data_IF_751360981284
#
_entry.id   IF_751360981284
#
_cell.length_a   1.000
_cell.length_b   1.000
_cell.length_c   1.000
_cell.angle_alpha   90.00
_cell.angle_beta   90.00
_cell.angle_gamma   90.00
#
_symmetry.space_group_name_H-M   'P 1'
#
loop_
_entity.id
_entity.type
_entity.pdbx_description
1 polymer ?
#
# COMPACT_ATOMS: atom_id res chain seq x y z
N UNK A 1 -3.95 10.29 22.64
CA UNK A 1 -4.21 8.91 22.67
C UNK A 1 -3.48 8.10 23.62
N UNK A 2 -3.87 7.53 24.44
CA UNK A 2 -3.22 6.91 25.71
C UNK A 2 -2.05 5.54 24.84
N UNK A 3 -0.45 6.06 26.21
CA UNK A 3 0.10 4.84 25.51
C UNK A 3 -0.18 3.39 25.76
N UNK A 4 0.26 2.37 24.41
CA UNK A 4 -0.73 1.26 24.30
C UNK A 4 0.80 0.30 25.03
N UNK A 5 0.35 -0.85 25.52
CA UNK A 5 1.33 -1.72 26.59
C UNK A 5 0.87 -3.33 25.47
N UNK A 6 1.86 -3.40 24.57
CA UNK A 6 1.79 -5.07 23.90
C UNK A 6 2.99 -5.67 24.50
N UNK A 7 2.81 -6.83 25.30
CA UNK A 7 4.37 -7.67 25.60
C UNK A 7 4.96 -6.67 26.19
N UNK A 8 6.01 -6.41 26.56
CA UNK A 8 7.15 -5.53 27.33
C UNK A 8 7.53 -4.30 26.77
N UNK A 9 6.71 -3.93 25.70
CA UNK A 9 7.03 -2.42 25.03
C UNK A 9 5.60 -1.84 24.88
N UNK A 10 6.19 -0.31 24.58
CA UNK A 10 5.03 1.03 24.92
C UNK A 10 5.33 1.30 23.66
N UNK A 11 4.00 1.73 23.27
CA UNK A 11 3.39 2.19 21.72
C UNK A 11 2.82 3.60 21.72
N UNK A 12 3.08 4.98 21.41
CA UNK A 12 2.48 5.60 21.46
C UNK A 12 1.99 5.66 20.04
N UNK A 13 0.30 5.68 19.93
CA UNK A 13 0.11 6.17 18.29
C UNK A 13 0.42 7.48 18.24
N UNK A 14 0.71 7.06 16.81
CA UNK A 14 0.84 8.57 16.16
C UNK A 14 0.01 9.15 14.97
N UNK A 15 -0.78 8.40 14.39
CA UNK A 15 -1.76 8.45 13.53
C UNK A 15 -2.94 7.61 13.82
N UNK A 16 -4.04 8.22 14.08
CA UNK A 16 -5.44 7.11 14.57
C UNK A 16 -5.99 7.30 13.37
N UNK A 17 -6.61 5.53 12.94
CA UNK A 17 -7.22 4.97 12.23
C UNK A 17 -8.37 5.76 11.17
N UNK A 18 -8.89 6.34 11.65
CA UNK A 18 -10.18 7.30 11.40
C UNK A 18 -9.19 8.36 10.38
N UNK A 19 -7.99 8.81 10.71
CA UNK A 19 -7.10 9.76 9.91
C UNK A 19 -6.72 8.65 8.47
N UNK A 20 -6.39 7.99 8.91
CA UNK A 20 -5.75 7.18 7.86
C UNK A 20 -6.88 6.38 6.71
N UNK A 21 -7.73 6.35 7.20
CA UNK A 21 -9.49 6.03 6.49
C UNK A 21 -9.51 7.02 5.82
N UNK A 22 -9.79 7.90 6.10
CA UNK A 22 -10.18 9.16 5.38
C UNK A 22 -8.92 9.95 4.47
N UNK A 23 -7.86 9.52 4.71
CA UNK A 23 -6.16 9.57 3.36
C UNK A 23 -6.39 8.69 2.35
N UNK A 24 -7.14 7.55 2.76
CA UNK A 24 -7.05 6.15 1.59
C UNK A 24 -8.27 6.59 0.76
N UNK A 25 -9.46 7.14 1.63
CA UNK A 25 -10.66 7.37 0.82
C UNK A 25 -10.43 8.56 -0.29
N UNK A 26 -9.75 8.94 0.35
CA UNK A 26 -9.09 10.50 -0.53
C UNK A 26 -8.82 10.48 -1.72
N UNK A 27 -7.28 9.41 -1.28
CA UNK A 27 -6.61 8.65 -2.58
C UNK A 27 -7.44 8.21 -3.53
N UNK A 28 -8.05 7.41 -3.36
CA UNK A 28 -8.77 6.81 -4.06
C UNK A 28 -9.59 7.16 -4.79
N UNK A 29 -10.52 8.16 -4.55
CA UNK A 29 -11.49 9.07 -5.15
C UNK A 29 -10.32 9.86 -6.05
N UNK A 30 -9.51 10.64 -6.12
CA UNK A 30 -8.88 11.30 -6.86
C UNK A 30 -8.28 10.62 -7.89
N UNK A 31 -7.12 9.55 -7.53
CA UNK A 31 -6.83 8.02 -8.76
C UNK A 31 -8.07 8.12 -9.53
N UNK A 32 -9.34 7.68 -9.03
CA UNK A 32 -10.53 7.31 -9.88
C UNK A 32 -10.73 8.23 -10.91
N UNK A 33 -10.85 9.71 -10.63
CA UNK A 33 -11.13 11.17 -10.96
C UNK A 33 -10.21 11.02 -11.85
N UNK A 34 -9.00 11.05 -11.52
CA UNK A 34 -7.73 11.21 -12.61
C UNK A 34 -7.71 10.49 -14.04
N UNK A 35 -8.31 9.01 -13.61
CA UNK A 35 -8.11 8.10 -14.66
C UNK A 35 -9.14 8.32 -15.66
N UNK A 36 -8.89 8.41 -17.11
CA UNK A 36 -9.82 7.79 -18.18
C UNK A 36 -11.17 7.47 -17.69
N UNK A 37 -12.06 7.26 -18.80
CA UNK A 37 -13.40 6.75 -18.23
C UNK A 37 -13.62 5.37 -18.83
N UNK A 38 -13.57 4.90 -18.07
CA UNK A 38 -14.06 2.89 -18.28
C UNK A 38 -12.53 2.44 -18.64
N UNK A 39 -11.45 2.92 -18.20
CA UNK A 39 -10.06 2.39 -17.67
C UNK A 39 -10.25 1.30 -16.66
N UNK A 40 -9.49 0.34 -17.09
CA UNK A 40 -9.28 -0.63 -15.98
C UNK A 40 -7.61 -0.93 -15.54
N UNK A 41 -7.43 0.14 -14.44
CA UNK A 41 -6.36 0.30 -13.99
C UNK A 41 -5.79 -1.48 -13.16
N UNK A 42 -4.41 -1.39 -13.29
CA UNK A 42 -3.62 -2.36 -12.54
C UNK A 42 -2.88 -1.63 -11.36
N UNK A 43 -3.07 -2.14 -10.13
CA UNK A 43 -2.33 -1.39 -9.03
C UNK A 43 -1.38 -2.88 -8.47
N UNK A 44 -0.10 -2.12 -8.58
CA UNK A 44 1.10 -2.64 -8.35
C UNK A 44 1.56 -2.76 -6.96
N UNK A 45 0.96 -3.50 -6.31
CA UNK A 45 1.73 -3.46 -4.51
C UNK A 45 3.25 -3.92 -3.99
N UNK A 46 3.78 -3.10 -3.51
CA UNK A 46 5.33 -3.78 -3.17
C UNK A 46 4.87 -4.75 -2.21
N UNK A 47 5.32 -5.66 -1.67
CA UNK A 47 5.54 -6.52 -0.56
C UNK A 47 6.84 -6.29 -0.04
N UNK A 48 6.39 -6.00 1.79
CA UNK A 48 5.55 -6.61 1.99
C UNK A 48 4.41 -6.04 2.84
N UNK A 49 5.21 -4.59 3.12
CA UNK A 49 4.30 -3.59 4.26
C UNK A 49 3.23 -3.11 3.46
N UNK A 50 2.88 -2.77 2.05
CA UNK A 50 2.16 -2.36 1.36
C UNK A 50 0.82 -2.63 1.58
N UNK A 51 0.34 -4.67 1.96
CA UNK A 51 -0.76 -5.24 1.67
C UNK A 51 -1.90 -4.38 2.13
N UNK A 52 -1.84 -4.14 3.73
CA UNK A 52 -2.75 -3.51 4.69
C UNK A 52 -3.25 -2.14 3.94
N UNK A 53 -2.30 -1.46 3.71
CA UNK A 53 -3.09 -0.49 2.45
C UNK A 53 -3.39 -0.30 1.20
N UNK A 54 -2.63 -1.46 0.04
CA UNK A 54 -3.22 -1.76 -0.92
C UNK A 54 -5.12 -2.71 -0.37
N UNK A 55 -4.66 -3.51 0.63
CA UNK A 55 -6.58 -3.50 0.51
C UNK A 55 -7.78 -2.86 1.36
N UNK A 56 -6.95 -1.56 1.85
CA UNK A 56 -7.52 -0.72 2.13
C UNK A 56 -8.06 0.37 1.09
N UNK A 57 -7.23 0.73 0.19
CA UNK A 57 -7.33 1.42 -1.26
C UNK A 57 -7.93 0.84 -2.03
N UNK A 58 -8.06 -0.42 -2.46
CA UNK A 58 -9.09 -1.04 -3.39
C UNK A 58 -10.26 -1.28 -2.87
N UNK A 59 -10.52 -1.08 -1.54
CA UNK A 59 -11.79 -1.27 -0.98
C UNK A 59 -12.58 -0.33 -1.52
N UNK A 60 -11.94 0.82 -1.53
CA UNK A 60 -12.60 2.54 -1.69
C UNK A 60 -12.07 2.93 -2.94
N UNK A 61 -11.34 2.16 -3.67
CA UNK A 61 -11.74 2.77 -5.45
C UNK A 61 -12.41 2.58 -6.00
N UNK A 62 -13.79 1.39 -5.51
CA UNK A 62 -15.08 1.10 -5.90
C UNK A 62 -15.12 1.39 -7.79
N UNK A 63 -14.04 0.43 -8.44
CA UNK A 63 -14.17 0.20 -9.54
C UNK A 63 -13.55 -0.95 -10.56
N UNK A 64 -13.71 -1.27 -11.54
CA UNK A 64 -12.84 -2.74 -12.20
C UNK A 64 -11.47 -2.17 -11.89
N UNK A 65 -10.73 -2.97 -11.35
CA UNK A 65 -8.81 -2.93 -11.64
C UNK A 65 -8.77 -4.29 -11.01
N UNK A 66 -7.31 -4.60 -11.86
CA UNK A 66 -6.71 -5.52 -11.52
C UNK A 66 -5.28 -5.31 -10.53
N UNK A 67 -4.94 -6.05 -9.72
CA UNK A 67 -4.13 -5.97 -8.63
C UNK A 67 -2.92 -6.99 -8.74
N UNK A 68 -1.62 -6.74 -8.54
CA UNK A 68 -0.48 -7.48 -8.78
C UNK A 68 0.33 -7.07 -7.34
N UNK A 69 0.59 -8.18 -6.81
CA UNK A 69 2.00 -7.85 -5.81
C UNK A 69 3.56 -8.63 -6.07
N UNK A 70 4.52 -7.62 -6.61
CA UNK A 70 5.83 -8.07 -6.42
C UNK A 70 6.47 -7.76 -5.53
N UNK A 71 7.24 -8.51 -5.20
CA UNK A 71 7.73 -8.56 -3.79
C UNK A 71 9.52 -8.64 -4.26
N UNK A 72 10.01 -7.64 -4.53
CA UNK A 72 11.44 -6.76 -4.61
C UNK A 72 12.14 -7.39 -3.59
N UNK A 73 12.88 -8.47 -3.73
CA UNK A 73 14.26 -8.82 -3.35
C UNK A 73 15.39 -7.34 -3.52
N UNK A 74 15.57 -6.17 -3.07
CA UNK A 74 16.17 -5.42 -3.33
C UNK A 74 17.39 -5.02 -2.53
N UNK A 75 18.67 -5.08 -2.79
CA UNK A 75 19.77 -4.93 -1.89
C UNK A 75 20.63 -5.21 -0.81
N UNK A 76 21.60 -6.64 -0.95
CA UNK A 76 23.15 -6.19 -0.13
C UNK A 76 23.30 -4.87 -0.09
N UNK A 77 23.53 -4.41 0.83
CA UNK A 77 23.93 -2.95 0.81
C UNK A 77 23.38 -1.55 -0.01
N UNK A 78 24.31 -0.56 -0.01
CA UNK A 78 23.79 0.59 0.02
C UNK A 78 24.08 1.16 -1.52
N UNK A 79 23.98 0.18 -2.13
CA UNK A 79 24.39 0.40 -3.99
C UNK A 79 23.26 -0.54 -4.82
N UNK A 80 22.67 0.20 -5.62
CA UNK A 80 21.78 -0.58 -6.49
C UNK A 80 22.38 -1.00 -8.11
N UNK A 81 22.32 -2.02 -7.91
CA UNK A 81 23.14 -3.10 -8.98
C UNK A 81 21.44 -3.46 -9.38
N UNK A 82 21.56 -2.80 -11.09
CA UNK A 82 20.44 -3.01 -11.61
C UNK A 82 19.52 -4.00 -11.57
N UNK A 83 19.81 -5.36 -11.10
CA UNK A 83 19.29 -6.59 -11.46
C UNK A 83 18.13 -6.33 -10.16
N UNK A 84 16.91 -6.44 -10.80
CA UNK A 84 15.69 -6.62 -9.86
C UNK A 84 15.57 -8.05 -9.89
N UNK A 85 15.81 -9.01 -9.21
CA UNK A 85 15.32 -10.45 -9.10
C UNK A 85 13.85 -10.46 -8.67
N UNK A 86 13.23 -10.62 -9.56
CA UNK A 86 11.53 -10.61 -9.48
C UNK A 86 11.31 -12.31 -9.16
N UNK A 87 11.53 -11.76 -7.29
CA UNK A 87 11.05 -13.43 -6.76
C UNK A 87 9.21 -13.67 -6.75
N UNK A 88 8.24 -13.02 -7.08
CA UNK A 88 7.27 -13.29 -6.80
C UNK A 88 6.63 -12.33 -7.62
N UNK A 89 5.81 -12.58 -8.79
CA UNK A 89 4.55 -11.55 -9.75
C UNK A 89 5.12 -11.30 -10.96
N UNK A 90 4.13 -11.92 -11.57
CA UNK A 90 4.29 -12.65 -13.40
C UNK A 90 5.38 -13.25 -13.78
#
# INVERSE_FOLDING_TARGET
MPIIKLQDLYFKPYINKDKIAAIVTHLAKSVKADLPKNEIPIFVGILNGCFLFAADFIREFAGNCEVSFVKLASYDGTSSKGEIKNLVGI
#
